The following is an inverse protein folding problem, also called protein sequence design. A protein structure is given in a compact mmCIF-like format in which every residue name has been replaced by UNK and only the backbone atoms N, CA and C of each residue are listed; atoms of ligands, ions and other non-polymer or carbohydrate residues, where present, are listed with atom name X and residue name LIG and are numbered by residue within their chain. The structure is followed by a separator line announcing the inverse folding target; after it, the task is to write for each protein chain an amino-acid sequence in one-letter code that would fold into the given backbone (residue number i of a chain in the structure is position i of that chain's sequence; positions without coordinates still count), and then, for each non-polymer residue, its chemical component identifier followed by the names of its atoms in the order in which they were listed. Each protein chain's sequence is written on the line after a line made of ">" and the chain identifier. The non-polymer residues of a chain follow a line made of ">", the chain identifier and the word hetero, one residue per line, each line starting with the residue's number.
data_IF_441813661484
#
_entry.id   IF_441813661484
#
_cell.length_a   1.000
_cell.length_b   1.000
_cell.length_c   1.000
_cell.angle_alpha   90.00
_cell.angle_beta   90.00
_cell.angle_gamma   90.00
#
_symmetry.space_group_name_H-M   'P 1'
#
loop_
_entity.id
_entity.type
_entity.pdbx_description
1 polymer ?
#
# COMPACT_ATOMS: atom_id res chain seq x y z
N UNK A 1 -7.13 36.31 31.59
CA UNK A 1 -6.82 35.36 32.25
C UNK A 1 -5.22 35.56 31.71
N UNK A 2 -4.17 35.98 32.72
CA UNK A 2 -2.88 35.94 32.13
C UNK A 2 -2.24 34.35 32.67
N UNK A 3 -2.52 33.49 31.50
CA UNK A 3 -1.55 32.15 32.02
C UNK A 3 -0.56 31.92 32.14
N UNK A 4 0.36 31.55 32.97
CA UNK A 4 2.07 31.87 33.38
C UNK A 4 2.77 30.85 32.35
N UNK A 5 3.67 31.82 31.84
CA UNK A 5 4.82 31.19 31.27
C UNK A 5 4.83 29.64 30.78
N UNK A 6 4.80 28.76 31.84
CA UNK A 6 4.67 27.77 31.75
C UNK A 6 3.86 27.01 31.47
N UNK A 7 3.06 27.20 31.74
CA UNK A 7 1.37 27.29 31.19
C UNK A 7 1.44 27.39 29.88
N UNK A 8 1.67 28.50 29.12
CA UNK A 8 1.90 28.40 27.78
C UNK A 8 2.35 27.69 26.94
N UNK A 9 3.69 27.64 27.52
CA UNK A 9 4.51 26.72 27.33
C UNK A 9 4.21 25.11 26.88
N UNK A 10 3.50 24.78 28.26
CA UNK A 10 2.88 22.97 28.04
C UNK A 10 1.90 23.09 26.86
N UNK A 11 0.87 24.45 26.79
CA UNK A 11 -0.35 24.40 26.08
C UNK A 11 0.49 24.23 24.40
N UNK A 12 1.63 24.72 23.95
CA UNK A 12 1.77 25.04 22.66
C UNK A 12 2.56 23.57 22.59
N UNK A 13 3.18 22.82 23.82
CA UNK A 13 3.62 21.79 23.43
C UNK A 13 2.62 20.24 23.23
N UNK A 14 1.23 20.39 23.63
CA UNK A 14 0.09 19.53 23.59
C UNK A 14 -0.43 19.33 22.45
N UNK A 15 -0.48 21.33 21.92
CA UNK A 15 -0.99 21.62 20.60
C UNK A 15 -0.03 20.92 19.42
N UNK A 16 1.21 21.31 19.02
CA UNK A 16 2.13 20.46 18.38
C UNK A 16 1.92 18.89 18.34
N UNK A 17 2.08 18.12 19.52
CA UNK A 17 1.80 16.95 20.04
C UNK A 17 0.28 16.45 19.04
N UNK A 18 -0.78 16.58 19.67
CA UNK A 18 -1.90 17.04 19.13
C UNK A 18 -2.01 17.00 17.47
N UNK A 19 -1.39 17.86 16.97
CA UNK A 19 -1.20 18.02 15.42
C UNK A 19 -1.07 17.59 14.69
N UNK A 20 0.87 17.00 15.26
CA UNK A 20 1.07 16.28 14.45
C UNK A 20 0.30 14.54 14.51
N UNK A 21 0.63 14.17 15.49
CA UNK A 21 -0.77 13.23 15.93
C UNK A 21 -2.06 12.57 14.87
N UNK A 22 -2.84 13.91 14.41
CA UNK A 22 -3.89 14.24 13.77
C UNK A 22 -3.57 14.04 12.37
N UNK A 23 -1.61 14.44 12.08
CA UNK A 23 -1.28 14.41 10.54
C UNK A 23 -0.96 13.22 10.27
N UNK A 24 -0.36 12.43 11.09
CA UNK A 24 0.35 11.04 10.91
C UNK A 24 -1.18 10.41 10.77
N UNK A 25 -1.98 10.28 11.76
CA UNK A 25 -3.74 9.19 11.49
C UNK A 25 -3.84 9.52 10.26
N UNK A 26 -3.86 11.28 9.63
CA UNK A 26 -5.12 11.16 8.81
C UNK A 26 -3.57 10.62 7.42
N UNK A 27 -2.73 10.95 7.27
CA UNK A 27 -1.55 10.17 6.18
C UNK A 27 -1.76 8.56 6.16
N UNK A 28 -1.84 8.11 7.59
CA UNK A 28 -2.01 6.82 7.86
C UNK A 28 -3.53 6.43 7.64
N UNK A 29 -4.69 6.90 7.33
CA UNK A 29 -5.78 6.65 7.04
C UNK A 29 -6.27 6.71 5.48
N UNK A 30 -5.20 7.79 5.03
CA UNK A 30 -5.70 7.79 3.48
C UNK A 30 -5.03 7.13 2.50
N UNK A 31 -3.94 6.40 2.89
CA UNK A 31 -2.79 5.54 2.38
C UNK A 31 -3.00 4.50 2.41
N UNK A 32 -4.07 3.87 3.63
CA UNK A 32 -4.43 2.56 3.28
C UNK A 32 -5.14 1.62 1.76
N UNK A 33 -4.25 0.71 1.50
CA UNK A 33 -4.88 -0.04 0.13
C UNK A 33 -4.31 -1.64 1.37
N UNK A 34 -5.50 -2.40 2.08
CA UNK A 34 -5.35 -3.65 2.15
C UNK A 34 -6.45 -4.44 0.87
N UNK A 35 -5.48 -5.66 0.80
CA UNK A 35 -5.45 -6.24 -0.03
C UNK A 35 -5.71 -8.29 0.20
N UNK A 36 -6.12 -8.64 0.09
CA UNK A 36 -6.37 -10.20 0.26
C UNK A 36 -4.95 -11.00 -0.57
N UNK A 37 -4.51 -11.45 0.42
CA UNK A 37 -3.67 -12.34 -0.29
C UNK A 37 -4.54 -13.22 -1.21
N UNK A 38 -4.30 -13.92 -1.92
CA UNK A 38 -4.77 -15.46 -2.65
C UNK A 38 -4.49 -16.37 -2.28
N UNK A 39 -5.50 -17.36 -2.50
CA UNK A 39 -4.63 -19.01 -2.09
C UNK A 39 -3.88 -19.39 -3.36
N UNK A 40 -2.92 -19.80 -2.93
CA UNK A 40 -1.93 -20.02 -4.56
C UNK A 40 -1.73 -21.24 -4.74
N UNK A 41 -1.32 -21.33 -5.93
CA UNK A 41 -1.19 -22.78 -6.76
C UNK A 41 -0.09 -23.28 -7.33
N UNK A 42 0.84 -24.47 -7.10
CA UNK A 42 2.09 -24.72 -7.71
C UNK A 42 1.47 -25.34 -8.66
N UNK A 43 2.33 -24.92 -9.70
CA UNK A 43 1.88 -25.52 -11.13
C UNK A 43 3.60 -25.62 -11.84
N UNK A 44 3.45 -27.13 -12.71
CA UNK A 44 4.94 -27.31 -12.69
C UNK A 44 4.38 -27.05 -14.41
N UNK A 45 5.60 -25.96 -15.21
CA UNK A 45 5.74 -25.46 -16.71
C UNK A 45 6.74 -25.91 -16.54
N UNK A 46 6.79 -27.02 -18.16
CA UNK A 46 7.99 -27.14 -18.63
C UNK A 46 9.71 -27.82 -17.58
N UNK A 47 9.12 -28.13 -16.47
CA UNK A 47 9.64 -28.76 -15.80
C UNK A 47 10.24 -27.26 -14.78
N UNK A 48 9.41 -26.48 -14.41
CA UNK A 48 9.89 -25.48 -13.42
C UNK A 48 8.70 -25.05 -12.63
N UNK A 49 8.99 -25.28 -11.90
CA UNK A 49 7.90 -24.89 -10.23
C UNK A 49 7.39 -23.87 -10.34
N UNK A 50 5.96 -23.20 -10.72
CA UNK A 50 5.77 -21.85 -10.46
C UNK A 50 4.74 -22.00 -9.39
N UNK A 51 4.41 -20.89 -8.64
CA UNK A 51 3.60 -20.71 -7.88
C UNK A 51 2.73 -19.56 -8.86
N UNK A 52 1.21 -19.81 -8.56
CA UNK A 52 0.74 -18.88 -9.50
C UNK A 52 -0.41 -18.52 -8.46
N UNK A 53 -1.50 -16.91 -7.93
CA UNK A 53 -2.15 -16.44 -6.99
C UNK A 53 -3.24 -15.71 -8.01
N UNK A 54 -4.36 -16.00 -8.21
CA UNK A 54 -5.20 -16.78 -7.38
C UNK A 54 -5.63 -18.18 -8.16
N UNK A 55 -5.82 -19.34 -7.64
CA UNK A 55 -5.89 -20.54 -7.97
C UNK A 55 -6.78 -20.49 -9.05
N UNK A 56 -5.71 -21.25 -10.15
CA UNK A 56 -6.49 -21.56 -11.02
C UNK A 56 -7.86 -21.83 -10.87
N UNK A 57 -9.00 -21.28 -11.76
CA UNK A 57 -10.25 -21.90 -11.99
C UNK A 57 -11.41 -21.85 -10.20
N UNK A 58 -10.60 -20.81 -9.37
CA UNK A 58 -11.07 -20.67 -7.78
C UNK A 58 -12.42 -19.42 -8.17
N UNK A 59 -13.49 -19.51 -7.23
CA UNK A 59 -14.43 -18.85 -6.92
C UNK A 59 -14.70 -18.20 -5.68
N UNK A 60 -15.18 -17.28 -5.72
CA UNK A 60 -15.43 -16.29 -4.53
C UNK A 60 -13.92 -16.06 -4.03
N UNK A 61 -13.60 -15.22 -4.92
CA UNK A 61 -12.13 -14.71 -4.83
C UNK A 61 -12.46 -13.50 -4.39
N UNK A 62 -11.99 -12.83 -3.16
CA UNK A 62 -11.69 -11.18 -2.50
C UNK A 62 -11.69 -10.85 -3.83
N UNK A 63 -12.82 -9.26 -3.82
CA UNK A 63 -12.75 -8.39 -4.03
C UNK A 63 -11.43 -7.43 -4.18
N UNK A 64 -10.64 -7.35 -3.21
CA UNK A 64 -9.44 -6.42 -3.25
C UNK A 64 -8.24 -7.95 -3.53
N UNK A 65 -8.30 -9.01 -3.97
CA UNK A 65 -7.02 -9.90 -3.96
C UNK A 65 -6.27 -9.66 -5.19
N UNK A 66 -5.05 -9.80 -4.55
CA UNK A 66 -3.66 -9.49 -5.51
C UNK A 66 -3.45 -10.40 -6.36
N UNK A 67 -2.56 -10.51 -7.15
CA UNK A 67 -2.25 -11.20 -8.28
C UNK A 67 -1.10 -11.24 -8.06
N UNK A 68 -0.40 -13.06 -7.82
CA UNK A 68 0.86 -13.15 -7.06
C UNK A 68 1.57 -14.39 -8.13
N UNK A 69 3.10 -14.50 -8.68
CA UNK A 69 3.70 -15.25 -9.69
C UNK A 69 4.95 -15.25 -8.83
N UNK A 70 5.24 -16.72 -8.46
CA UNK A 70 6.69 -16.66 -7.98
C UNK A 70 7.07 -17.81 -8.49
N UNK A 71 8.65 -17.45 -9.19
CA UNK A 71 8.92 -18.62 -10.86
C UNK A 71 10.19 -18.50 -10.73
N UNK A 72 11.51 -18.84 -10.95
CA UNK A 72 12.52 -19.20 -10.99
C UNK A 72 13.47 -18.12 -12.36
N UNK A 73 12.71 -17.14 -12.55
CA UNK A 73 13.16 -16.50 -13.07
C UNK A 73 12.01 -15.11 -13.01
N UNK A 74 12.34 -13.84 -12.99
CA UNK A 74 11.35 -12.60 -13.25
C UNK A 74 10.67 -12.40 -14.32
N UNK A 75 9.16 -13.23 -14.23
CA UNK A 75 8.57 -12.59 -15.76
C UNK A 75 9.03 -11.19 -15.73
N UNK A 76 8.98 -10.75 -17.08
CA UNK A 76 8.62 -9.37 -17.87
C UNK A 76 7.65 -8.63 -17.48
N UNK A 77 7.76 -7.44 -17.03
CA UNK A 77 7.02 -6.12 -15.82
C UNK A 77 5.90 -5.92 -17.17
N UNK A 78 5.88 -5.89 -18.66
CA UNK A 78 5.09 -5.97 -19.39
C UNK A 78 4.12 -7.00 -20.36
N UNK A 79 4.33 -8.20 -19.45
CA UNK A 79 3.63 -9.31 -20.36
C UNK A 79 2.44 -9.69 -19.08
N UNK A 80 1.76 -9.05 -18.05
CA UNK A 80 1.01 -9.24 -17.59
C UNK A 80 -0.66 -9.08 -18.08
N UNK A 81 -1.55 -9.44 -18.79
CA UNK A 81 -2.49 -9.23 -19.23
C UNK A 81 -3.62 -9.89 -18.52
N UNK A 82 -4.96 -9.16 -18.68
CA UNK A 82 -5.93 -9.42 -17.71
C UNK A 82 -7.02 -9.28 -18.85
N UNK A 83 -8.28 -10.23 -18.69
CA UNK A 83 -9.44 -10.50 -19.03
C UNK A 83 -10.32 -10.72 -18.47
N UNK A 84 -11.22 -9.30 -18.28
CA UNK A 84 -11.64 -7.94 -18.27
C UNK A 84 -10.20 -7.26 -17.64
N UNK A 85 -10.01 -6.33 -17.71
CA UNK A 85 -8.77 -5.28 -17.97
C UNK A 85 -9.12 -4.84 -16.29
N UNK A 86 -7.32 -5.06 -15.36
CA UNK A 86 -7.62 -5.01 -14.27
C UNK A 86 -6.43 -3.51 -14.17
N UNK A 87 -6.91 -2.64 -14.23
CA UNK A 87 -6.13 -1.70 -13.73
C UNK A 87 -5.07 -1.68 -12.62
N UNK A 88 -3.80 -2.11 -12.82
CA UNK A 88 -2.62 -1.90 -11.82
C UNK A 88 -2.27 -0.90 -10.72
N UNK A 89 -1.83 -1.00 -9.75
CA UNK A 89 -1.45 0.54 -9.09
C UNK A 89 -0.13 -0.07 -8.98
N UNK A 90 0.37 -1.09 -8.09
CA UNK A 90 1.83 -1.01 -7.90
C UNK A 90 1.75 -2.58 -8.13
N UNK A 91 3.28 -2.68 -8.27
CA UNK A 91 4.28 -4.20 -8.09
C UNK A 91 4.82 -4.49 -7.60
N UNK A 92 5.14 -4.99 -6.46
CA UNK A 92 6.22 -5.64 -5.68
C UNK A 92 6.83 -6.68 -6.29
N UNK A 93 8.28 -6.93 -6.03
CA UNK A 93 9.18 -7.41 -6.48
C UNK A 93 10.18 -7.87 -5.35
N UNK A 94 10.01 -9.19 -5.01
CA UNK A 94 10.76 -10.02 -3.68
C UNK A 94 11.45 -10.86 -4.72
N UNK A 95 12.86 -11.03 -4.09
CA UNK A 95 13.41 -12.11 -4.31
C UNK A 95 13.13 -13.35 -3.13
N UNK A 96 12.76 -14.49 -3.48
CA UNK A 96 12.22 -15.49 -2.47
C UNK A 96 13.03 -16.82 -2.71
N UNK A 97 14.44 -16.97 -3.73
CA UNK A 97 14.83 -18.31 -3.39
C UNK A 97 15.89 -17.45 -4.25
N UNK A 98 17.39 -18.62 -3.99
CA UNK A 98 18.62 -18.40 -5.48
C UNK A 98 17.99 -18.65 -6.60
N UNK A 99 17.97 -17.47 -7.07
CA UNK A 99 17.22 -16.80 -8.95
C UNK A 99 15.52 -17.02 -8.65
N UNK A 100 14.50 -17.13 -7.64
CA UNK A 100 13.11 -17.21 -7.70
C UNK A 100 13.33 -15.55 -7.54
N UNK A 101 11.69 -15.03 -8.27
CA UNK A 101 11.12 -13.60 -8.08
C UNK A 101 9.79 -14.12 -8.10
N UNK A 102 9.26 -13.94 -6.59
CA UNK A 102 8.31 -13.45 -6.20
C UNK A 102 7.75 -11.71 -6.66
N UNK A 103 6.46 -11.49 -7.70
CA UNK A 103 5.82 -10.51 -8.20
C UNK A 103 4.75 -10.84 -7.50
N UNK A 104 4.15 -9.19 -7.01
CA UNK A 104 2.49 -9.24 -6.48
C UNK A 104 2.06 -8.20 -7.24
N UNK A 105 1.26 -8.21 -7.97
CA UNK A 105 0.47 -7.04 -8.53
C UNK A 105 -0.80 -6.94 -7.67
N UNK A 106 -1.26 -5.64 -7.17
CA UNK A 106 -1.91 -4.49 -6.57
C UNK A 106 -2.70 -4.01 -7.60
N UNK A 107 -4.24 -4.64 -7.77
CA UNK A 107 -5.15 -3.16 -8.12
C UNK A 107 -5.10 -2.36 -7.97
N UNK A 108 -5.55 -1.57 -8.85
CA UNK A 108 -5.80 0.41 -8.24
C UNK A 108 -7.32 0.09 -7.82
N UNK A 109 -7.89 -0.78 -8.00
CA UNK A 109 -9.64 -0.68 -7.45
C UNK A 109 -9.87 -1.99 -7.00
N UNK A 110 -10.80 -2.18 -6.67
CA UNK A 110 -11.15 -3.34 -6.32
C UNK A 110 -12.31 -3.86 -7.51
N UNK A 111 -11.92 -5.15 -7.63
CA UNK A 111 -12.02 -6.20 -8.90
C UNK A 111 -13.82 -6.20 -8.84
N UNK A 112 -14.38 -6.07 -10.31
CA UNK A 112 -16.07 -6.11 -10.03
C UNK A 112 -16.07 -7.26 -9.21
N UNK A 113 -17.26 -7.59 -8.57
CA UNK A 113 -18.14 -8.59 -8.16
C UNK A 113 -18.47 -9.43 -9.13
N UNK A 114 -19.01 -10.93 -8.98
CA UNK A 114 -19.17 -12.11 -9.70
C UNK A 114 -18.58 -12.16 -11.12
N UNK A 115 -17.24 -11.41 -11.44
CA UNK A 115 -17.22 -11.64 -12.63
C UNK A 115 -15.51 -12.45 -12.51
N UNK A 116 -15.50 -13.33 -13.68
CA UNK A 116 -14.37 -14.18 -14.42
C UNK A 116 -13.51 -13.33 -14.88
N UNK A 117 -11.85 -13.76 -14.31
CA UNK A 117 -11.11 -13.24 -15.06
C UNK A 117 -10.00 -13.55 -15.29
N UNK A 118 -9.72 -13.84 -16.48
CA UNK A 118 -8.75 -14.31 -17.11
C UNK A 118 -7.33 -13.40 -16.97
N UNK A 119 -6.20 -14.27 -16.39
CA UNK A 119 -5.08 -13.61 -16.22
C UNK A 119 -4.20 -14.42 -17.23
N UNK A 120 -2.89 -13.49 -17.87
CA UNK A 120 -2.25 -13.93 -19.07
C UNK A 120 -0.81 -13.90 -18.94
N UNK A 121 0.17 -14.54 -18.96
CA UNK A 121 1.82 -13.71 -18.47
C UNK A 121 2.36 -14.66 -19.20
N UNK A 122 3.59 -13.99 -19.98
CA UNK A 122 4.60 -14.92 -20.61
C UNK A 122 5.74 -14.62 -19.48
N UNK A 123 6.80 -16.20 -18.91
CA UNK A 123 8.19 -16.43 -18.20
C UNK A 123 9.11 -17.14 -19.04
N UNK A 124 9.80 -16.25 -19.37
CA UNK A 124 10.73 -17.09 -20.44
C UNK A 124 10.20 -17.25 -21.64
N UNK A 125 9.17 -16.31 -22.30
CA UNK A 125 9.01 -16.48 -24.01
C UNK A 125 7.42 -17.75 -23.65
N UNK A 126 7.29 -18.47 -22.36
CA UNK A 126 6.40 -19.37 -22.22
C UNK A 126 5.29 -18.72 -21.62
N UNK A 127 4.61 -18.94 -22.61
CA UNK A 127 2.70 -18.37 -22.25
C UNK A 127 2.10 -18.89 -21.07
N UNK A 128 1.59 -18.74 -19.90
CA UNK A 128 1.20 -19.27 -18.94
C UNK A 128 -0.75 -18.32 -18.73
N UNK A 129 -1.83 -19.04 -18.78
CA UNK A 129 -2.82 -18.17 -18.63
C UNK A 129 -3.82 -19.00 -17.48
N UNK A 130 -4.72 -18.40 -16.67
CA UNK A 130 -5.51 -19.18 -15.79
C UNK A 130 -6.43 -18.01 -15.46
N UNK A 131 -7.90 -18.45 -15.15
CA UNK A 131 -8.63 -18.13 -14.63
C UNK A 131 -9.13 -18.02 -13.01
N UNK A 132 -9.54 -17.01 -12.51
CA UNK A 132 -10.58 -17.25 -11.20
C UNK A 132 -11.90 -15.99 -11.37
N UNK A 133 -12.76 -16.29 -10.33
CA UNK A 133 -14.03 -15.72 -10.37
C UNK A 133 -14.36 -15.17 -9.23
N UNK A 134 -14.57 -13.94 -8.89
CA UNK A 134 -15.04 -13.12 -7.92
C UNK A 134 -15.79 -13.26 -6.91
N UNK A 135 -16.14 -13.01 -6.16
CA UNK A 135 -17.28 -13.38 -4.94
C UNK A 135 -17.96 -12.26 -5.53
N UNK A 136 -19.67 -12.88 -5.21
CA UNK A 136 -21.45 -11.92 -5.81
C UNK A 136 -21.49 -11.44 -4.26
N UNK A 137 -21.09 -11.82 -3.10
CA UNK A 137 -20.82 -11.24 -1.69
C UNK A 137 -20.30 -9.98 -1.61
N UNK A 138 -21.28 -8.74 -1.27
CA UNK A 138 -21.01 -7.43 -0.18
C UNK A 138 -19.28 -7.50 0.13
N UNK A 139 -18.68 -7.00 -0.36
CA UNK A 139 -17.35 -7.01 0.54
C UNK A 139 -17.15 -6.00 1.13
N UNK A 140 -16.62 -6.64 2.32
CA UNK A 140 -15.99 -5.63 3.01
C UNK A 140 -14.70 -5.98 3.47
N UNK A 141 -13.53 -5.16 2.92
CA UNK A 141 -12.16 -5.13 2.79
C UNK A 141 -12.01 -5.32 4.08
N UNK A 142 -11.33 -6.29 4.24
CA UNK A 142 -10.71 -6.74 5.89
C UNK A 142 -9.27 -6.34 5.90
N UNK A 143 -9.38 -4.81 6.29
CA UNK A 143 -8.52 -3.66 6.24
C UNK A 143 -6.97 -4.22 7.08
N UNK A 144 -6.35 -4.84 6.52
CA UNK A 144 -4.94 -5.08 7.20
C UNK A 144 -4.36 -3.92 7.47
N UNK A 145 -3.83 -3.45 8.81
CA UNK A 145 -3.38 -2.32 8.61
C UNK A 145 -1.91 -2.17 7.79
N UNK A 146 -1.28 -1.83 6.62
CA UNK A 146 0.07 -1.73 6.26
C UNK A 146 0.73 0.20 6.35
N UNK A 147 1.54 0.05 7.45
CA UNK A 147 1.96 1.87 7.06
C UNK A 147 2.17 1.82 5.67
N UNK A 148 2.13 3.02 4.56
CA UNK A 148 2.47 3.52 3.17
C UNK A 148 3.68 3.74 3.70
N UNK A 149 4.51 2.98 2.86
CA UNK A 149 6.09 3.01 2.75
C UNK A 149 6.34 4.61 2.93
N UNK A 150 5.97 5.50 3.03
CA UNK A 150 6.28 6.86 2.70
C UNK A 150 5.87 7.49 4.12
N UNK A 151 4.52 6.83 4.81
CA UNK A 151 3.63 7.34 5.90
C UNK A 151 4.49 7.73 6.71
N UNK A 152 5.84 7.39 6.96
CA UNK A 152 7.18 7.78 8.53
C UNK A 152 7.86 8.73 7.90
N UNK A 153 7.67 9.55 7.04
CA UNK A 153 8.67 10.39 6.06
C UNK A 153 7.40 11.49 5.62
N UNK A 154 6.24 11.04 5.36
CA UNK A 154 5.33 12.48 5.35
C UNK A 154 4.77 12.98 6.57
N UNK A 155 5.03 12.12 7.62
CA UNK A 155 5.16 12.73 8.98
C UNK A 155 6.09 13.37 9.63
N UNK A 156 7.41 12.85 9.42
CA UNK A 156 8.42 13.42 9.64
C UNK A 156 8.60 15.04 9.08
N UNK A 157 8.24 15.18 7.58
CA UNK A 157 8.53 16.14 7.20
C UNK A 157 7.41 17.46 7.12
N UNK A 158 5.94 16.86 7.99
CA UNK A 158 5.00 17.68 8.24
C UNK A 158 5.57 18.17 9.53
N UNK A 159 5.95 17.36 10.37
CA UNK A 159 6.74 17.42 12.28
C UNK A 159 7.62 18.40 12.00
N UNK A 160 8.61 18.18 10.93
CA UNK A 160 9.61 19.56 11.01
C UNK A 160 9.31 21.11 10.63
N UNK A 161 8.36 20.78 9.60
CA UNK A 161 7.62 22.59 8.86
C UNK A 161 6.94 22.86 10.03
N UNK A 162 5.90 21.93 11.03
CA UNK A 162 5.14 22.67 11.98
C UNK A 162 6.36 23.14 13.21
N UNK A 163 7.16 22.52 13.61
CA UNK A 163 8.17 22.92 14.57
C UNK A 163 9.07 24.07 14.24
N UNK A 164 9.41 23.84 12.95
CA UNK A 164 10.24 25.30 11.80
C UNK A 164 9.27 26.35 12.15
N UNK A 165 8.32 26.31 12.06
CA UNK A 165 7.47 27.55 11.74
C UNK A 165 6.48 28.24 12.96
N UNK A 166 6.26 27.12 14.15
CA UNK A 166 6.15 27.83 15.75
C UNK A 166 7.47 28.54 16.31
N UNK A 167 8.46 27.64 16.28
CA UNK A 167 9.99 27.99 16.59
C UNK A 167 9.58 29.77 16.27
N UNK A 168 9.79 29.93 14.69
CA UNK A 168 10.21 31.16 14.28
C UNK A 168 8.99 32.36 14.32
N UNK A 169 7.90 32.11 14.82
CA UNK A 169 6.53 32.85 15.07
C UNK A 169 7.03 33.16 16.46
N UNK A 170 7.79 32.07 17.62
CA UNK A 170 7.84 32.69 18.69
C UNK A 170 9.08 33.53 18.87
N UNK A 171 10.26 33.13 18.17
CA UNK A 171 11.46 33.99 17.89
C UNK A 171 11.03 35.41 17.29
N UNK A 172 10.08 35.64 17.02
CA UNK A 172 9.57 37.18 16.04
C UNK A 172 8.87 38.05 16.86
N UNK A 173 8.21 37.48 17.57
CA UNK A 173 7.39 38.00 18.74
C UNK A 173 8.23 38.27 20.01
N UNK A 174 9.78 37.29 20.14
CA UNK A 174 10.60 38.02 21.02
C UNK A 174 11.43 38.60 20.95
N UNK A 175 11.81 38.86 19.70
CA UNK A 175 12.50 39.92 18.99
C UNK A 175 11.79 41.30 19.09
N UNK A 176 10.17 41.44 18.99
CA UNK A 176 9.20 42.52 18.56
C UNK A 176 9.09 43.18 20.10
N UNK A 177 9.42 42.20 21.29
CA UNK A 177 9.40 42.28 22.74
C UNK A 177 10.41 42.62 23.40
N UNK A 178 11.40 43.26 22.90
CA UNK A 178 12.67 43.38 23.29
C UNK A 178 13.27 44.82 22.05
N UNK A 179 12.75 45.48 21.04
CA UNK A 179 13.07 46.51 20.57
C UNK A 179 11.13 47.86 20.90
N UNK A 180 10.91 47.26 22.08
CA UNK A 180 9.82 48.42 22.66
C UNK A 180 10.73 48.21 24.23
#
# INVERSE_FOLDING_TARGET
>A
MNLSKKMRMTLILAAVFAFTFLAVFLVISNTQSAYSTPNTYLSEVEGMDITIGPKPNSTDVPLDTTIIIDALSSATLDDLDTTPEISISNIAVEVSGPLSYKQTFYPAQLLKPATSYTVSIAIRDIPISWSFTTTSEPYQPTISFYLATYATWIALATATTLTSLTGSLIWLKKSRSLNT
#
